data_IF_764537337464
#
_entry.id   IF_764537337464
#
_cell.length_a   1.000
_cell.length_b   1.000
_cell.length_c   1.000
_cell.angle_alpha   90.00
_cell.angle_beta   90.00
_cell.angle_gamma   90.00
#
_symmetry.space_group_name_H-M   'P 1'
#
loop_
_entity.id
_entity.type
_entity.pdbx_description
1 polymer ?
#
# COMPACT_ATOMS: atom_id res chain seq x y z
N UNK A 1 28.21 21.02 -25.86
CA UNK A 1 28.36 21.31 -24.39
C UNK A 1 27.32 20.70 -23.81
N UNK A 2 27.41 19.63 -23.90
CA UNK A 2 27.34 18.14 -23.15
C UNK A 2 27.19 19.14 -21.33
N UNK A 3 26.40 18.66 -20.46
CA UNK A 3 26.62 17.56 -19.21
C UNK A 3 26.30 18.78 -18.13
N UNK A 4 25.25 18.09 -17.57
CA UNK A 4 25.07 17.95 -15.79
C UNK A 4 24.00 16.83 -16.14
N UNK A 5 24.63 15.74 -15.89
CA UNK A 5 23.99 14.55 -15.17
C UNK A 5 23.78 14.82 -13.92
N UNK A 6 22.75 14.56 -13.20
CA UNK A 6 21.96 14.08 -11.82
C UNK A 6 21.35 13.62 -11.76
N UNK A 7 22.01 12.10 -11.69
CA UNK A 7 21.49 11.12 -10.72
C UNK A 7 19.92 10.58 -10.46
N UNK A 8 19.76 10.48 -11.81
CA UNK A 8 18.14 9.82 -11.95
C UNK A 8 18.27 8.23 -11.33
N UNK A 9 18.42 8.13 -10.38
CA UNK A 9 18.09 6.54 -9.89
C UNK A 9 16.53 6.29 -9.56
N UNK A 10 17.08 5.06 -10.59
CA UNK A 10 15.34 4.38 -11.12
C UNK A 10 13.91 4.47 -10.46
N UNK A 11 13.07 5.35 -10.59
CA UNK A 11 12.14 4.99 -10.27
C UNK A 11 11.55 3.97 -11.45
N UNK A 12 11.35 3.11 -11.11
CA UNK A 12 11.46 1.71 -11.71
C UNK A 12 9.46 1.88 -12.02
N UNK A 13 9.13 2.29 -13.18
CA UNK A 13 7.91 2.52 -13.43
C UNK A 13 7.10 1.15 -13.15
N UNK A 14 7.07 0.34 -12.43
CA UNK A 14 6.73 -1.07 -12.11
C UNK A 14 4.97 -0.13 -12.60
N UNK A 15 4.15 0.05 -13.45
CA UNK A 15 2.69 0.06 -13.58
C UNK A 15 1.83 -0.96 -12.47
N UNK A 16 1.46 -0.19 -11.65
CA UNK A 16 0.96 -0.39 -10.08
C UNK A 16 -0.53 -0.99 -10.51
N UNK A 17 -1.13 -0.60 -11.20
CA UNK A 17 -2.34 -1.49 -11.86
C UNK A 17 -2.54 -2.73 -11.79
N UNK A 18 -1.59 -3.84 -11.99
CA UNK A 18 -1.74 -4.90 -12.63
C UNK A 18 -1.19 -5.65 -11.83
N UNK A 19 -0.07 -5.52 -10.31
CA UNK A 19 0.56 -6.05 -10.19
C UNK A 19 0.02 -6.62 -8.83
N UNK A 20 -1.14 -5.61 -8.02
CA UNK A 20 -1.60 -6.31 -6.73
C UNK A 20 -2.85 -7.07 -6.91
N UNK A 21 -3.69 -6.69 -8.21
CA UNK A 21 -4.43 -7.79 -8.53
C UNK A 21 -4.27 -9.28 -8.61
N UNK A 22 -2.96 -9.28 -9.39
CA UNK A 22 -2.28 -10.99 -9.58
C UNK A 22 -1.24 -11.39 -7.91
N UNK A 23 -1.07 -10.32 -7.20
CA UNK A 23 -1.08 -10.27 -5.66
C UNK A 23 -2.28 -11.00 -4.65
N UNK A 24 -3.19 -10.36 -5.26
CA UNK A 24 -4.46 -10.30 -4.17
C UNK A 24 -4.90 -11.78 -4.25
N UNK A 25 -4.70 -12.47 -5.61
CA UNK A 25 -5.25 -13.91 -6.15
C UNK A 25 -3.90 -14.78 -5.12
N UNK A 26 -2.46 -14.29 -4.93
CA UNK A 26 -2.19 -15.18 -3.74
C UNK A 26 -1.75 -14.77 -2.61
N UNK A 27 -3.03 -14.04 -2.25
CA UNK A 27 -3.43 -13.72 -0.76
C UNK A 27 -2.38 -13.10 0.27
N UNK A 28 -2.43 -11.70 -0.74
CA UNK A 28 -2.28 -10.93 0.20
C UNK A 28 -2.63 -9.87 1.15
N UNK A 29 -2.23 -9.76 2.23
CA UNK A 29 -3.09 -8.90 3.52
C UNK A 29 -2.45 -7.60 3.52
N UNK A 30 -2.84 -6.89 3.37
CA UNK A 30 -2.50 -5.10 3.79
C UNK A 30 -3.26 -4.90 5.19
N UNK A 31 -2.09 -4.19 6.14
CA UNK A 31 -2.27 -3.63 7.09
C UNK A 31 -1.84 -2.54 7.41
N UNK A 32 -3.40 -1.69 8.05
CA UNK A 32 -3.61 -0.43 8.14
C UNK A 32 -3.55 -0.16 9.11
N UNK A 33 -2.20 0.71 9.59
CA UNK A 33 -2.12 1.00 11.36
C UNK A 33 -1.40 2.70 11.81
N UNK A 34 -2.84 3.10 12.23
CA UNK A 34 -2.68 4.33 12.76
C UNK A 34 -3.75 4.72 13.60
N UNK A 35 -3.87 5.85 14.70
CA UNK A 35 -4.60 5.90 16.22
C UNK A 35 -5.75 6.68 15.21
N UNK A 36 -5.98 7.36 14.34
CA UNK A 36 -6.75 8.26 13.86
C UNK A 36 -7.73 7.67 12.97
N UNK A 37 -8.83 6.74 13.66
CA UNK A 37 -10.06 6.52 12.76
C UNK A 37 -10.24 6.87 11.40
N UNK A 38 -10.22 8.09 11.10
CA UNK A 38 -10.15 9.27 9.53
C UNK A 38 -9.46 8.76 8.38
N UNK A 39 -7.85 8.87 9.01
CA UNK A 39 -6.86 8.55 8.44
C UNK A 39 -7.12 7.02 7.79
N UNK A 40 -7.69 5.67 8.34
CA UNK A 40 -7.59 4.50 8.33
C UNK A 40 -8.55 4.01 7.58
N UNK A 41 -9.87 5.28 7.24
CA UNK A 41 -11.06 5.20 6.63
C UNK A 41 -10.65 5.82 5.42
N UNK A 42 -9.72 6.86 5.30
CA UNK A 42 -9.58 7.68 4.19
C UNK A 42 -8.62 6.50 3.09
N UNK A 43 -7.60 5.86 3.81
CA UNK A 43 -6.17 5.04 3.28
C UNK A 43 -7.43 3.27 2.70
N UNK A 44 -7.88 3.36 3.34
CA UNK A 44 -9.20 2.21 2.90
C UNK A 44 -9.69 2.02 1.62
N UNK A 45 -10.56 3.06 1.57
CA UNK A 45 -10.96 3.77 0.48
C UNK A 45 -10.48 4.08 -0.88
N UNK A 46 -9.31 4.47 -0.27
CA UNK A 46 -8.24 4.68 -1.48
C UNK A 46 -7.69 3.19 -2.07
N UNK A 47 -7.56 2.19 -1.11
CA UNK A 47 -7.14 0.59 -1.51
C UNK A 47 -8.66 0.45 -2.72
N UNK A 48 -9.53 0.34 -2.17
CA UNK A 48 -10.86 -0.39 -2.67
C UNK A 48 -11.02 0.08 -3.78
N UNK A 49 -10.68 1.44 -3.90
CA UNK A 49 -11.24 1.83 -5.50
C UNK A 49 -10.11 1.99 -6.38
N UNK A 50 -8.77 1.21 -5.98
CA UNK A 50 -7.88 0.47 -6.86
C UNK A 50 -8.48 -0.99 -7.06
N UNK A 51 -7.96 -1.81 -5.74
CA UNK A 51 -8.38 -2.90 -5.86
C UNK A 51 -9.21 -3.70 -5.01
N UNK A 52 -10.87 -3.51 -4.82
CA UNK A 52 -11.41 -4.07 -4.08
C UNK A 52 -11.34 -5.35 -3.60
N UNK A 53 -10.21 -5.98 -4.08
CA UNK A 53 -10.39 -7.85 -4.27
C UNK A 53 -9.21 -7.75 -3.08
N UNK A 54 -8.45 -6.86 -2.73
CA UNK A 54 -7.41 -7.16 -1.22
C UNK A 54 -7.98 -7.06 -0.05
N UNK A 55 -7.71 -7.86 0.72
CA UNK A 55 -7.78 -8.12 2.07
C UNK A 55 -6.79 -6.81 2.86
N UNK A 56 -7.91 -5.80 3.66
CA UNK A 56 -7.36 -4.94 4.11
C UNK A 56 -7.86 -4.72 5.70
N UNK A 57 -6.91 -5.16 6.53
CA UNK A 57 -7.12 -4.68 8.29
C UNK A 57 -6.65 -3.99 9.22
N UNK A 58 -7.23 -3.19 9.72
CA UNK A 58 -7.23 -2.04 10.57
C UNK A 58 -6.92 -2.24 11.96
N UNK A 59 -5.62 -1.26 12.31
CA UNK A 59 -5.67 -1.33 13.79
C UNK A 59 -5.54 0.08 14.53
N UNK A 60 -6.46 0.52 15.12
CA UNK A 60 -5.66 1.71 15.69
C UNK A 60 -4.64 2.10 17.07
N UNK A 61 -4.21 0.65 17.63
CA UNK A 61 -3.03 -0.12 18.05
C UNK A 61 -1.96 0.02 17.59
N UNK A 62 -1.26 -0.35 17.95
CA UNK A 62 0.52 -1.01 17.22
C UNK A 62 0.59 -1.93 17.39
N UNK A 63 0.13 -2.19 18.89
CA UNK A 63 0.52 -3.49 19.71
C UNK A 63 -0.84 -4.59 19.35
N UNK A 64 -1.82 -3.95 19.17
CA UNK A 64 -2.82 -5.01 18.52
C UNK A 64 -2.20 -5.53 17.27
N UNK A 65 -1.69 -4.64 16.77
CA UNK A 65 -1.70 -4.56 15.24
C UNK A 65 -0.43 -5.69 14.77
N UNK A 66 0.58 -5.63 15.84
CA UNK A 66 1.95 -6.76 16.19
C UNK A 66 1.54 -7.84 16.26
N UNK A 67 0.13 -8.15 17.39
CA UNK A 67 -0.17 -9.62 18.00
C UNK A 67 -0.88 -10.05 17.16
N UNK A 68 -1.68 -9.45 15.80
CA UNK A 68 -2.25 -10.34 14.54
C UNK A 68 -1.24 -11.26 13.76
N UNK A 69 -0.04 -11.27 13.98
CA UNK A 69 1.06 -11.66 12.87
C UNK A 69 1.16 -13.25 13.52
#
# INVERSE_FOLDING_TARGET
MQDVLGNLAGVSSADPSGSWSEKADLGLNIVIVDDQMSARTMLRHVIEDIAPELKVYDFGDPLDALAWC
#
